data_IF_776371603725
#
_entry.id   IF_776371603725
#
_cell.length_a   1.000
_cell.length_b   1.000
_cell.length_c   1.000
_cell.angle_alpha   90.00
_cell.angle_beta   90.00
_cell.angle_gamma   90.00
#
_symmetry.space_group_name_H-M   'P 1'
#
loop_
_entity.id
_entity.type
_entity.pdbx_description
1 polymer ?
#
# COMPACT_ATOMS: atom_id res chain seq x y z
N UNK A 1 8.77 -9.49 13.20
CA UNK A 1 9.17 -7.77 12.56
C UNK A 1 8.16 -7.53 12.30
N UNK A 2 8.15 -6.09 12.63
CA UNK A 2 7.00 -5.33 12.42
C UNK A 2 7.00 -4.82 10.90
N UNK A 3 6.04 -4.41 10.00
CA UNK A 3 6.10 -4.03 8.93
C UNK A 3 5.97 -2.62 8.92
N UNK A 4 7.05 -1.47 8.55
CA UNK A 4 6.32 -0.34 8.44
C UNK A 4 6.22 0.03 6.91
N UNK A 5 4.87 0.82 6.99
CA UNK A 5 4.16 1.33 5.93
C UNK A 5 4.02 3.02 6.22
N UNK A 6 4.62 3.78 4.95
CA UNK A 6 4.64 5.12 5.31
C UNK A 6 3.83 5.84 3.60
N UNK A 7 3.35 6.48 3.60
CA UNK A 7 2.32 6.96 2.85
C UNK A 7 3.44 8.22 2.18
N UNK A 8 3.44 8.22 1.01
CA UNK A 8 3.83 9.33 -0.20
C UNK A 8 2.98 10.41 -0.53
N UNK A 9 2.14 9.36 -1.30
CA UNK A 9 0.77 10.14 -1.80
C UNK A 9 -0.31 8.95 -2.50
N UNK A 10 -1.17 9.35 -2.76
CA UNK A 10 -2.65 8.19 -2.62
C UNK A 10 -2.34 7.48 -3.76
N UNK A 11 -1.24 6.96 -4.40
CA UNK A 11 -1.20 6.42 -5.08
C UNK A 11 0.01 5.54 -5.23
N UNK A 12 0.96 6.20 -4.03
CA UNK A 12 2.20 5.63 -3.58
C UNK A 12 2.81 5.22 -2.05
N UNK A 13 3.56 4.50 -1.14
CA UNK A 13 3.64 4.24 -0.37
C UNK A 13 5.18 3.56 -0.15
N UNK A 14 5.78 3.80 0.96
CA UNK A 14 7.38 3.00 1.19
C UNK A 14 6.31 1.50 2.16
N UNK A 15 7.67 0.36 1.45
CA UNK A 15 6.45 -0.68 2.67
C UNK A 15 8.52 -1.19 3.08
N UNK A 16 8.92 -0.91 4.45
CA UNK A 16 10.24 -0.98 5.14
C UNK A 16 11.21 -0.24 4.22
N UNK A 17 10.96 0.86 3.54
CA UNK A 17 12.01 1.70 2.87
C UNK A 17 12.06 1.18 0.99
N UNK A 18 10.85 0.01 0.50
CA UNK A 18 11.07 -0.32 -0.83
C UNK A 18 9.44 0.23 -0.64
N UNK A 19 9.57 0.69 -2.95
CA UNK A 19 8.37 1.91 -3.57
C UNK A 19 7.59 1.04 -3.18
N UNK A 20 6.20 1.27 -3.19
CA UNK A 20 4.98 0.48 -3.38
C UNK A 20 4.23 1.26 -4.32
N UNK A 21 3.15 1.02 -5.48
CA UNK A 21 2.66 2.41 -6.27
C UNK A 21 1.82 2.26 -7.24
N UNK A 22 0.86 2.59 -7.19
CA UNK A 22 -0.69 2.47 -8.38
C UNK A 22 0.09 2.28 -9.77
N UNK A 23 0.09 1.50 -10.74
CA UNK A 23 -0.09 1.45 -12.24
C UNK A 23 -0.82 1.81 -12.82
N UNK A 24 -0.57 2.19 -14.36
CA UNK A 24 -1.39 2.97 -15.06
C UNK A 24 -2.36 2.37 -15.18
N UNK A 25 -2.74 0.89 -15.25
CA UNK A 25 -3.91 -0.18 -15.09
C UNK A 25 -4.43 0.01 -14.06
N UNK A 26 -4.03 0.78 -12.81
CA UNK A 26 -4.83 0.64 -11.54
C UNK A 26 -4.62 0.14 -10.58
N UNK A 27 -3.36 -1.34 -11.11
CA UNK A 27 -3.02 -2.06 -10.55
C UNK A 27 -1.81 -1.57 -9.10
N UNK A 28 -2.06 -2.37 -8.21
CA UNK A 28 -0.73 -1.91 -6.92
C UNK A 28 0.26 -3.24 -7.27
N UNK A 29 1.62 -2.26 -7.98
CA UNK A 29 2.79 -2.86 -7.94
C UNK A 29 3.96 -2.32 -7.17
N UNK A 30 4.92 -3.57 -6.82
CA UNK A 30 6.05 -3.40 -6.26
C UNK A 30 7.21 -3.21 -7.49
N UNK A 31 8.25 -2.02 -7.87
CA UNK A 31 8.93 -2.25 -8.67
C UNK A 31 10.27 -2.93 -8.08
N UNK A 32 10.73 -3.03 -6.81
CA UNK A 32 11.50 -4.03 -6.44
C UNK A 32 11.07 -5.84 -6.83
N UNK A 33 10.67 -6.05 -6.96
CA UNK A 33 9.41 -7.74 -6.26
C UNK A 33 10.06 -8.21 -5.14
N UNK A 34 10.93 -7.13 -4.47
CA UNK A 34 11.36 -7.69 -3.03
C UNK A 34 10.79 -7.83 -1.85
N UNK A 35 9.16 -7.25 -2.06
CA UNK A 35 8.79 -7.51 -0.82
C UNK A 35 8.39 -8.85 -0.80
N UNK A 36 8.19 -9.71 0.98
CA UNK A 36 7.90 -10.69 1.17
C UNK A 36 6.12 -10.39 1.40
N UNK A 37 5.63 -12.05 1.13
CA UNK A 37 4.14 -11.92 1.07
C UNK A 37 3.49 -10.97 2.29
N UNK A 38 4.74 -11.07 3.72
CA UNK A 38 3.85 -10.25 4.83
C UNK A 38 4.08 -9.04 4.84
N UNK A 39 4.39 -8.50 3.81
CA UNK A 39 4.69 -7.18 3.56
C UNK A 39 3.70 -6.54 2.26
N UNK A 40 3.40 -7.66 1.18
CA UNK A 40 2.26 -7.25 0.30
C UNK A 40 0.94 -7.64 1.45
N UNK A 41 0.91 -8.39 2.07
CA UNK A 41 -0.14 -8.76 2.83
C UNK A 41 -0.64 -7.66 3.60
N UNK A 42 0.15 -6.95 4.59
CA UNK A 42 0.57 -6.29 5.29
C UNK A 42 -0.19 -4.52 4.53
N UNK A 43 0.77 -3.95 3.39
CA UNK A 43 0.47 -2.75 2.45
C UNK A 43 -1.12 -3.21 2.02
N UNK A 44 -1.62 -4.39 1.52
CA UNK A 44 -2.51 -4.17 0.95
C UNK A 44 -4.12 -3.92 1.83
N UNK A 45 -3.70 -4.76 2.92
CA UNK A 45 -4.65 -4.47 4.47
C UNK A 45 -4.48 -2.48 4.27
N UNK A 46 -3.35 -1.98 4.72
CA UNK A 46 -3.58 -0.78 5.09
C UNK A 46 -4.15 0.09 3.74
N UNK A 47 -4.02 -0.36 2.97
CA UNK A 47 -4.57 0.68 1.76
C UNK A 47 -6.14 0.34 1.82
N UNK A 48 -6.63 -1.20 2.12
CA UNK A 48 -7.72 -1.19 2.35
C UNK A 48 -8.54 -1.05 3.03
N UNK A 49 -7.94 -0.83 4.21
CA UNK A 49 -8.48 0.55 5.38
C UNK A 49 -8.94 1.88 5.35
N UNK A 50 -7.91 2.70 4.38
CA UNK A 50 -7.59 3.74 3.80
C UNK A 50 -9.39 3.98 3.10
N UNK A 51 -9.14 3.06 2.23
CA UNK A 51 -10.67 3.09 1.25
C UNK A 51 -12.22 3.09 1.81
N UNK A 52 -11.58 2.19 2.68
CA UNK A 52 -13.17 2.06 3.80
C UNK A 52 -13.39 3.04 4.45
N UNK A 53 -12.02 3.53 4.86
CA UNK A 53 -12.63 5.04 6.05
C UNK A 53 -12.64 6.10 5.30
N UNK A 54 -12.66 6.08 3.83
CA UNK A 54 -12.35 7.08 3.35
C UNK A 54 -14.35 7.07 2.49
N UNK A 55 -15.16 5.50 2.21
CA UNK A 55 -16.16 5.39 2.19
C UNK A 55 -17.01 6.10 3.03
N UNK A 56 -16.68 5.48 4.48
CA UNK A 56 -17.64 5.87 5.84
C UNK A 56 -17.57 7.20 6.07
N UNK A 57 -16.81 8.52 5.61
CA UNK A 57 -16.38 9.65 5.74
C UNK A 57 -17.53 9.99 4.58
N UNK A 58 -17.59 9.65 3.59
CA UNK A 58 -18.57 9.94 2.29
C UNK A 58 -19.65 9.70 2.32
N UNK A 59 -20.31 8.82 3.35
CA UNK A 59 -21.95 8.65 3.57
C UNK A 59 -22.40 9.54 5.18
#
# INVERSE_FOLDING_TARGET
MSVNIEKISDNRYTVNGKLFYRNIDGNWVCPSNDLTPNEEKAVMSHIKAEMLNLQNRLN
#
